data_IF_521526490797
#
_entry.id   IF_521526490797
#
_cell.length_a   1.000
_cell.length_b   1.000
_cell.length_c   1.000
_cell.angle_alpha   90.00
_cell.angle_beta   90.00
_cell.angle_gamma   90.00
#
_symmetry.space_group_name_H-M   'P 1'
#
loop_
_entity.id
_entity.type
_entity.pdbx_description
1 polymer ?
#
# COMPACT_ATOMS: atom_id res chain seq x y z
N UNK A 1 48.36 -53.34 -12.12
CA UNK A 1 47.26 -53.69 -12.79
C UNK A 1 46.09 -52.99 -12.68
N UNK A 2 45.38 -52.98 -13.84
CA UNK A 2 44.11 -52.29 -14.05
C UNK A 2 43.77 -50.99 -13.60
N UNK A 3 44.26 -50.28 -14.37
CA UNK A 3 42.66 -49.91 -15.63
C UNK A 3 41.44 -49.43 -15.03
N UNK A 4 40.95 -48.20 -14.94
CA UNK A 4 40.16 -47.43 -15.04
C UNK A 4 39.86 -45.99 -15.36
N UNK A 5 39.36 -46.05 -16.62
CA UNK A 5 39.03 -45.04 -18.07
C UNK A 5 37.99 -44.39 -17.54
N UNK A 6 38.08 -42.96 -16.97
CA UNK A 6 36.61 -42.04 -17.31
C UNK A 6 36.85 -40.49 -18.25
N UNK A 7 36.91 -40.76 -19.58
CA UNK A 7 36.41 -40.06 -20.33
C UNK A 7 35.40 -38.99 -19.76
N UNK A 8 35.07 -37.71 -19.57
CA UNK A 8 33.64 -37.47 -20.06
C UNK A 8 33.82 -35.77 -20.08
N UNK A 9 33.23 -35.84 -21.03
CA UNK A 9 33.79 -34.05 -21.74
C UNK A 9 33.28 -33.46 -21.10
N UNK A 10 33.81 -32.15 -20.45
CA UNK A 10 33.38 -30.69 -20.75
C UNK A 10 33.37 -30.41 -22.14
N UNK A 11 32.32 -29.86 -22.50
CA UNK A 11 31.64 -29.22 -23.33
C UNK A 11 31.36 -27.79 -22.81
N UNK A 12 32.93 -27.08 -22.56
CA UNK A 12 32.42 -25.77 -22.45
C UNK A 12 31.16 -25.03 -23.24
N UNK A 13 29.91 -24.83 -23.09
CA UNK A 13 28.95 -24.21 -23.82
C UNK A 13 29.26 -22.62 -23.26
N UNK A 14 29.91 -21.85 -23.80
CA UNK A 14 29.88 -20.57 -23.59
C UNK A 14 29.14 -19.70 -24.77
N UNK A 15 27.59 -19.61 -23.70
CA UNK A 15 26.81 -18.65 -24.71
C UNK A 15 27.46 -17.57 -24.96
N UNK A 16 28.18 -17.27 -26.12
CA UNK A 16 28.44 -15.84 -26.58
C UNK A 16 26.73 -15.74 -26.87
N UNK A 17 26.46 -14.71 -25.68
CA UNK A 17 25.17 -13.36 -26.38
C UNK A 17 25.99 -12.33 -27.08
N UNK A 18 25.89 -12.71 -27.78
CA UNK A 18 26.44 -11.57 -29.33
C UNK A 18 25.14 -11.72 -30.17
N UNK A 19 24.34 -10.92 -29.94
CA UNK A 19 23.42 -9.89 -31.13
C UNK A 19 22.06 -10.45 -31.44
N UNK A 20 20.99 -10.59 -30.06
CA UNK A 20 19.69 -10.17 -30.48
C UNK A 20 19.23 -9.09 -29.73
N UNK A 21 19.98 -8.25 -29.61
CA UNK A 21 19.26 -6.74 -29.58
C UNK A 21 18.81 -6.53 -30.38
N UNK A 22 17.66 -7.23 -30.96
CA UNK A 22 16.65 -6.31 -31.74
C UNK A 22 15.44 -5.53 -30.61
N UNK A 23 16.13 -4.76 -30.05
CA UNK A 23 15.61 -3.57 -29.25
C UNK A 23 15.04 -2.75 -30.88
N UNK A 24 13.84 -3.49 -31.23
CA UNK A 24 13.34 -2.34 -31.64
C UNK A 24 12.60 -1.13 -30.49
N UNK A 25 12.72 -0.23 -31.35
CA UNK A 25 12.34 1.82 -30.16
C UNK A 25 10.98 1.24 -29.73
N UNK A 26 11.67 1.54 -28.39
CA UNK A 26 10.13 1.20 -26.95
C UNK A 26 9.49 2.15 -27.69
N UNK A 27 8.37 1.42 -27.64
CA UNK A 27 7.12 2.63 -28.46
C UNK A 27 6.34 3.16 -27.21
N UNK A 28 6.42 2.85 -25.88
CA UNK A 28 6.15 3.48 -24.57
C UNK A 28 7.31 3.07 -23.39
N UNK A 29 6.69 4.39 -22.75
CA UNK A 29 7.81 3.95 -21.29
C UNK A 29 7.04 4.26 -20.25
N UNK A 30 6.67 2.67 -19.53
CA UNK A 30 6.02 2.27 -18.47
C UNK A 30 7.26 2.68 -17.55
N UNK A 31 6.86 3.08 -16.36
CA UNK A 31 7.81 4.13 -15.51
C UNK A 31 7.07 3.83 -13.84
N UNK A 32 7.85 3.41 -12.56
CA UNK A 32 7.25 3.92 -11.60
C UNK A 32 7.98 5.10 -11.56
N UNK A 33 7.19 5.54 -10.15
CA UNK A 33 7.92 6.72 -9.26
C UNK A 33 9.01 6.50 -8.68
N UNK A 34 8.99 5.32 -8.07
CA UNK A 34 10.57 5.04 -7.53
C UNK A 34 11.17 3.91 -8.19
N UNK A 35 12.47 3.29 -7.85
CA UNK A 35 13.08 2.17 -8.17
C UNK A 35 13.50 1.43 -7.35
N UNK A 36 12.75 2.09 -5.95
CA UNK A 36 12.68 0.75 -5.00
C UNK A 36 11.41 0.89 -3.68
N UNK A 37 10.97 0.30 -3.48
CA UNK A 37 9.82 0.46 -2.41
C UNK A 37 10.31 -0.53 -1.40
N UNK A 38 9.45 0.16 0.18
CA UNK A 38 9.26 -0.20 1.25
C UNK A 38 7.87 -1.36 1.00
N UNK A 39 7.88 -2.78 1.69
CA UNK A 39 6.41 -3.57 1.72
C UNK A 39 5.12 -2.10 2.16
N UNK A 40 4.34 -2.26 1.72
CA UNK A 40 3.22 -1.87 1.74
C UNK A 40 3.38 -0.44 1.04
N UNK A 41 4.01 -0.09 0.76
CA UNK A 41 4.37 1.60 -0.03
C UNK A 41 3.25 1.22 -1.29
N UNK A 42 2.72 1.92 -1.73
CA UNK A 42 1.63 2.33 -3.17
C UNK A 42 2.76 2.53 -4.23
N UNK A 43 2.87 1.81 -5.16
CA UNK A 43 3.64 1.90 -5.78
C UNK A 43 2.59 2.89 -7.29
N UNK A 44 3.49 3.73 -8.01
CA UNK A 44 2.11 4.60 -8.80
C UNK A 44 3.17 4.16 -10.03
N UNK A 45 2.45 4.27 -11.53
CA UNK A 45 2.69 4.43 -12.43
C UNK A 45 2.72 4.68 -13.33
N UNK A 46 3.47 5.45 -14.23
CA UNK A 46 2.91 6.47 -15.21
C UNK A 46 3.23 5.93 -16.63
N UNK A 47 2.88 5.92 -17.60
CA UNK A 47 3.38 5.48 -18.81
C UNK A 47 2.64 7.01 -20.44
N UNK A 48 4.00 7.04 -20.41
CA UNK A 48 3.75 8.02 -21.93
C UNK A 48 3.79 7.25 -23.36
N UNK A 49 2.91 7.54 -23.86
CA UNK A 49 3.39 7.05 -25.21
C UNK A 49 4.17 7.66 -26.23
N UNK A 50 4.64 6.78 -27.06
CA UNK A 50 5.65 7.35 -28.18
C UNK A 50 5.07 8.54 -29.32
N UNK A 51 5.75 9.47 -29.43
CA UNK A 51 4.81 10.43 -30.49
C UNK A 51 4.15 9.61 -31.47
N UNK A 52 4.93 8.23 -32.10
CA UNK A 52 4.61 7.54 -33.00
C UNK A 52 2.90 6.63 -32.70
N UNK A 53 3.20 6.32 -31.35
CA UNK A 53 1.67 5.78 -31.01
C UNK A 53 1.00 6.61 -30.38
N UNK A 54 -0.62 6.20 -32.17
CA UNK A 54 -1.71 7.53 -31.43
C UNK A 54 -2.78 6.30 -30.89
N UNK A 55 -2.71 6.48 -29.09
CA UNK A 55 -3.29 5.70 -28.04
C UNK A 55 -4.36 6.88 -28.11
N UNK A 56 -5.95 6.44 -28.15
CA UNK A 56 -7.02 7.25 -28.11
C UNK A 56 -7.63 7.12 -26.49
N UNK A 57 -6.73 8.30 -25.88
CA UNK A 57 -7.72 7.76 -24.46
C UNK A 57 -8.63 7.77 -23.84
N UNK A 58 -9.82 8.50 -25.45
CA UNK A 58 -11.28 7.67 -24.94
C UNK A 58 -12.01 6.22 -24.75
N UNK A 59 -11.34 5.67 -25.80
CA UNK A 59 -11.50 4.46 -26.05
C UNK A 59 -10.56 3.00 -25.57
N UNK A 60 -9.32 3.90 -25.33
CA UNK A 60 -8.34 2.71 -24.41
C UNK A 60 -8.49 2.27 -23.38
N UNK A 61 -8.21 0.63 -23.06
CA UNK A 61 -7.96 0.84 -21.78
C UNK A 61 -6.75 -0.56 -21.85
N UNK A 62 -5.78 0.37 -20.51
CA UNK A 62 -4.35 -0.34 -20.46
C UNK A 62 -4.50 -0.86 -19.19
N UNK A 63 -4.11 -2.27 -18.91
CA UNK A 63 -4.23 -2.80 -18.06
C UNK A 63 -2.79 -3.29 -17.69
N UNK A 64 -2.17 -3.29 -15.96
CA UNK A 64 -0.44 -3.70 -15.64
C UNK A 64 -0.91 -4.71 -14.85
N UNK A 65 0.08 -5.70 -15.02
CA UNK A 65 0.20 -6.78 -13.92
C UNK A 65 1.40 -6.81 -13.02
N UNK A 66 1.11 -7.27 -12.09
CA UNK A 66 2.64 -7.22 -11.24
C UNK A 66 2.77 -8.84 -11.34
N UNK A 67 4.63 -8.86 -11.56
CA UNK A 67 5.21 -10.08 -11.31
C UNK A 67 6.51 -10.26 -9.96
N UNK A 68 6.63 -11.14 -9.67
CA UNK A 68 7.95 -11.54 -8.77
C UNK A 68 8.62 -13.11 -9.29
N UNK A 69 9.59 -12.85 -9.98
CA UNK A 69 9.87 -14.21 -11.11
C UNK A 69 8.87 -14.67 -12.07
N UNK A 70 8.30 -15.77 -12.34
CA UNK A 70 7.48 -16.23 -12.55
C UNK A 70 6.05 -16.22 -12.46
N UNK A 71 6.28 -15.83 -11.26
CA UNK A 71 4.60 -15.66 -10.52
C UNK A 71 3.71 -14.22 -10.55
N UNK A 72 2.62 -14.36 -11.00
CA UNK A 72 1.78 -13.57 -11.01
C UNK A 72 1.30 -12.79 -9.04
N UNK A 73 1.45 -11.62 -9.04
CA UNK A 73 1.35 -10.91 -7.93
C UNK A 73 0.19 -10.84 -7.49
N UNK A 74 -0.99 -10.89 -7.07
CA UNK A 74 -1.96 -9.87 -7.36
C UNK A 74 -1.98 -8.91 -6.03
N UNK A 75 -2.30 -7.66 -5.81
CA UNK A 75 -2.44 -5.98 -4.84
C UNK A 75 -3.93 -7.15 -4.05
N UNK A 76 -3.88 -5.77 -2.97
CA UNK A 76 -4.37 -5.94 -1.86
C UNK A 76 -6.03 -6.21 -2.52
N UNK A 77 -6.76 -7.08 -1.96
CA UNK A 77 -8.28 -6.87 -2.09
C UNK A 77 -8.35 -8.56 -3.73
N UNK A 78 -7.56 -9.21 -3.96
CA UNK A 78 -7.01 -10.23 -5.00
C UNK A 78 -6.79 -9.50 -5.86
N UNK A 79 -6.74 -7.93 -6.61
CA UNK A 79 -6.45 -7.79 -7.93
C UNK A 79 -5.15 -8.01 -8.50
N UNK A 80 -5.73 -8.52 -9.90
CA UNK A 80 -5.05 -9.32 -10.32
C UNK A 80 -3.51 -8.13 -11.37
N UNK A 81 -4.74 -7.16 -11.57
CA UNK A 81 -3.53 -6.15 -12.16
C UNK A 81 -4.64 -4.95 -12.42
N UNK A 82 -4.03 -3.85 -12.61
CA UNK A 82 -4.41 -2.32 -12.39
C UNK A 82 -4.80 -1.53 -13.76
N UNK A 83 -6.03 -1.00 -13.73
CA UNK A 83 -6.30 -0.06 -14.77
C UNK A 83 -5.53 1.08 -14.92
N UNK A 84 -4.67 1.50 -16.16
CA UNK A 84 -4.31 3.04 -16.06
C UNK A 84 -5.62 3.60 -16.65
N UNK A 85 -5.22 5.03 -16.03
CA UNK A 85 -6.20 6.08 -16.02
C UNK A 85 -5.44 7.53 -16.81
N UNK A 86 -6.40 8.02 -17.89
CA UNK A 86 -5.27 8.72 -18.34
C UNK A 86 -5.16 10.21 -17.83
N UNK A 87 -4.53 10.69 -17.77
CA UNK A 87 -4.63 12.60 -17.49
C UNK A 87 -4.46 13.56 -18.27
N UNK A 88 -5.70 13.58 -18.85
CA UNK A 88 -5.28 15.15 -19.76
C UNK A 88 -4.04 16.52 -19.57
N UNK A 89 -4.11 16.47 -18.04
CA UNK A 89 -2.93 17.79 -17.59
C UNK A 89 -1.74 17.92 -18.17
N UNK A 90 -0.95 16.34 -17.73
CA UNK A 90 0.00 15.67 -18.61
C UNK A 90 0.40 14.82 -19.08
N UNK A 91 -1.18 14.76 -19.86
CA UNK A 91 -1.00 13.72 -21.23
C UNK A 91 -0.49 12.37 -21.23
N UNK A 92 -0.68 12.36 -19.89
CA UNK A 92 -0.38 10.94 -19.53
C UNK A 92 -1.39 9.76 -19.12
N UNK A 93 -0.79 8.30 -18.80
CA UNK A 93 -1.76 7.58 -18.19
C UNK A 93 -0.74 6.79 -16.85
N UNK A 94 -1.58 7.33 -15.66
CA UNK A 94 -1.11 6.66 -14.20
C UNK A 94 -2.52 5.82 -13.89
N UNK A 95 -1.10 5.04 -13.34
CA UNK A 95 -2.11 3.67 -11.77
C UNK A 95 -1.10 3.87 -10.74
N UNK A 96 -1.98 3.26 -9.62
CA UNK A 96 -1.70 2.78 -8.22
C UNK A 96 -1.80 1.60 -8.04
N UNK A 97 -0.91 0.75 -7.84
CA UNK A 97 -0.60 -0.53 -7.52
C UNK A 97 -0.62 -0.47 -5.63
N UNK A 98 -1.72 -1.39 -4.76
CA UNK A 98 -1.05 -1.88 -3.34
C UNK A 98 -0.88 -2.80 -3.20
N UNK A 99 0.35 -3.19 -3.28
CA UNK A 99 1.63 -4.21 -2.94
C UNK A 99 0.42 -5.04 -2.01
N UNK A 100 0.23 -6.75 -2.16
CA UNK A 100 -0.32 -7.32 -1.44
C UNK A 100 0.23 -7.41 0.46
N UNK A 101 -0.22 -8.00 0.88
CA UNK A 101 0.30 -8.06 2.61
C UNK A 101 1.06 -9.28 2.81
N UNK A 102 2.49 -9.00 3.20
CA UNK A 102 3.63 -9.81 3.15
C UNK A 102 3.65 -10.02 2.03
N UNK A 103 3.97 -8.85 1.23
CA UNK A 103 4.91 -9.95 -0.32
C UNK A 103 6.17 -9.80 -0.26
N UNK A 104 6.49 -10.94 -1.35
CA UNK A 104 8.00 -11.34 -1.02
C UNK A 104 8.66 -9.88 -1.55
N UNK A 105 10.12 -10.34 -0.75
CA UNK A 105 10.97 -9.53 -1.22
C UNK A 105 11.87 -9.42 -2.40
N UNK A 106 12.20 -8.52 -2.96
CA UNK A 106 13.25 -8.84 -4.34
C UNK A 106 12.84 -7.92 -5.63
N UNK A 107 12.92 -8.33 -6.71
CA UNK A 107 12.89 -7.64 -7.75
C UNK A 107 11.81 -8.11 -8.36
N UNK A 108 10.79 -7.38 -8.63
CA UNK A 108 9.52 -7.24 -8.90
C UNK A 108 9.62 -6.13 -10.56
N UNK A 109 8.88 -6.80 -11.51
CA UNK A 109 8.20 -6.12 -12.72
C UNK A 109 6.54 -6.07 -12.74
N UNK A 110 6.32 -4.94 -13.07
CA UNK A 110 5.07 -4.69 -13.89
C UNK A 110 5.13 -4.57 -15.08
N UNK A 111 4.60 -5.34 -16.06
CA UNK A 111 4.05 -5.85 -16.77
C UNK A 111 2.86 -5.26 -17.73
N UNK A 112 2.49 -4.34 -18.68
CA UNK A 112 1.34 -3.94 -19.72
C UNK A 112 1.41 -4.86 -20.22
N UNK A 113 -0.28 -5.40 -20.51
CA UNK A 113 -0.58 -6.99 -20.58
C UNK A 113 -1.12 -6.34 -21.78
N UNK A 114 -2.43 -5.66 -21.92
CA UNK A 114 -3.68 -5.37 -22.77
C UNK A 114 -3.50 -3.97 -22.93
N UNK A 115 -3.80 -3.39 -24.47
CA UNK A 115 -4.84 -2.69 -25.23
C UNK A 115 -5.73 -3.25 -25.78
N UNK A 116 -6.91 -2.51 -25.23
CA UNK A 116 -7.84 -2.65 -26.24
C UNK A 116 -8.80 -1.10 -26.39
N UNK A 117 -8.98 -1.18 -27.90
CA UNK A 117 -9.73 0.13 -28.34
C UNK A 117 -11.03 -0.26 -29.48
N UNK A 118 -11.77 -0.07 -28.53
CA UNK A 118 -13.54 -0.40 -28.85
C UNK A 118 -13.28 0.98 -30.29
N UNK A 119 -12.93 1.63 -30.89
CA UNK A 119 -12.58 2.77 -32.05
C UNK A 119 -12.31 1.92 -32.85
N UNK A 120 -11.57 0.55 -33.12
CA UNK A 120 -10.72 -0.03 -34.13
C UNK A 120 -11.41 -1.11 -34.78
N UNK A 121 -12.29 -0.93 -35.70
CA UNK A 121 -13.14 -2.09 -36.12
C UNK A 121 -12.45 -3.84 -36.94
N UNK A 122 -10.98 -3.26 -36.77
CA UNK A 122 -10.14 -4.37 -37.58
C UNK A 122 -9.20 -4.86 -36.62
N UNK A 123 -9.56 -5.88 -36.17
CA UNK A 123 -9.39 -6.95 -35.24
C UNK A 123 -7.33 -7.26 -34.75
N UNK A 124 -6.78 -6.33 -34.99
CA UNK A 124 -5.28 -5.90 -34.69
C UNK A 124 -5.43 -5.32 -33.39
N UNK A 125 -5.75 -6.46 -32.26
CA UNK A 125 -4.80 -6.15 -31.02
C UNK A 125 -3.27 -5.29 -31.04
N UNK A 126 -3.19 -3.88 -31.29
CA UNK A 126 -1.79 -3.27 -31.27
C UNK A 126 -1.44 -4.15 -29.31
N UNK A 127 -0.79 -4.91 -29.81
CA UNK A 127 0.08 -5.42 -28.35
C UNK A 127 1.69 -4.76 -28.33
N UNK A 128 1.08 -3.34 -26.94
CA UNK A 128 2.25 -2.75 -26.34
C UNK A 128 2.30 -3.63 -25.17
N UNK A 129 3.09 -4.46 -25.29
CA UNK A 129 4.15 -5.05 -24.38
C UNK A 129 5.21 -4.33 -23.61
N UNK A 130 5.11 -3.96 -22.78
CA UNK A 130 6.54 -2.85 -21.76
C UNK A 130 6.42 -3.50 -20.64
N UNK A 131 7.43 -3.37 -19.40
CA UNK A 131 7.86 -3.66 -18.56
C UNK A 131 8.52 -2.58 -17.99
N UNK A 132 8.32 -2.41 -16.67
CA UNK A 132 9.61 -1.79 -15.68
C UNK A 132 9.52 -2.72 -14.71
N UNK A 133 11.07 -2.54 -14.28
CA UNK A 133 11.33 -3.61 -12.74
C UNK A 133 11.14 -2.30 -11.61
N UNK A 134 11.17 -2.80 -10.72
CA UNK A 134 11.53 -2.08 -9.16
C UNK A 134 11.99 -3.41 -7.97
N UNK A 135 12.61 -2.74 -6.74
CA UNK A 135 12.85 -3.54 -5.82
C UNK A 135 12.19 -3.40 -4.59
N UNK A 136 11.20 -4.30 -4.20
CA UNK A 136 10.61 -4.53 -2.83
C UNK A 136 11.70 -4.68 -1.91
N UNK A 137 11.74 -3.88 -0.80
CA UNK A 137 12.35 -3.99 0.76
C UNK A 137 11.67 -4.30 1.78
N UNK A 138 12.26 -4.58 2.82
CA UNK A 138 11.64 -4.74 4.40
C UNK A 138 12.54 -4.09 4.98
N UNK A 139 11.72 -3.06 6.07
CA UNK A 139 12.76 -2.82 7.36
C UNK A 139 13.04 -3.77 8.09
N UNK A 140 13.97 -3.59 8.77
CA UNK A 140 14.12 -4.82 9.78
C UNK A 140 12.91 -4.15 11.12
N UNK A 141 12.19 -5.07 11.45
CA UNK A 141 11.57 -4.95 12.43
C UNK A 141 11.88 -4.68 13.83
N UNK A 142 11.82 -3.65 14.67
CA UNK A 142 12.03 -3.60 15.90
C UNK A 142 11.46 -4.59 17.00
N UNK A 143 12.38 -5.70 17.53
CA UNK A 143 12.02 -6.30 18.68
C UNK A 143 10.86 -5.71 19.21
N UNK A 144 9.93 -6.70 19.82
CA UNK A 144 9.13 -6.18 20.75
C UNK A 144 9.09 -6.89 22.23
N UNK A 145 9.40 -6.36 23.14
CA UNK A 145 9.60 -7.03 24.31
C UNK A 145 8.70 -8.15 24.72
N UNK A 146 8.86 -9.67 24.90
CA UNK A 146 7.98 -10.79 24.96
C UNK A 146 6.94 -10.28 26.52
N UNK A 147 5.85 -10.76 26.15
CA UNK A 147 5.07 -10.22 27.04
C UNK A 147 4.59 -9.04 26.91
N UNK A 148 4.86 -7.70 25.64
CA UNK A 148 4.52 -6.93 25.35
C UNK A 148 2.68 -6.59 25.34
N UNK A 149 1.85 -5.53 26.26
CA UNK A 149 0.64 -5.75 26.45
C UNK A 149 0.46 -4.39 25.68
N UNK A 150 -0.61 -4.16 24.68
CA UNK A 150 -0.79 -2.70 24.63
C UNK A 150 -2.69 -2.44 25.04
N UNK A 151 -3.23 -1.66 26.04
CA UNK A 151 -4.59 -1.35 25.96
C UNK A 151 -4.59 -0.70 24.93
N UNK A 152 -6.08 -1.24 23.75
CA UNK A 152 -6.64 0.13 23.32
C UNK A 152 -7.31 0.80 22.98
N UNK A 153 -7.95 2.16 23.11
CA UNK A 153 -8.88 2.90 23.36
C UNK A 153 -9.51 3.76 21.87
N UNK A 154 -10.68 3.11 21.55
CA UNK A 154 -11.31 3.40 20.53
C UNK A 154 -12.46 4.73 20.72
N UNK A 155 -12.35 6.03 20.18
CA UNK A 155 -13.26 6.89 20.88
C UNK A 155 -13.29 7.71 19.67
N UNK A 156 -14.25 8.30 18.99
CA UNK A 156 -14.77 9.41 18.00
C UNK A 156 -15.31 10.68 18.77
N UNK A 157 -14.74 11.24 19.96
CA UNK A 157 -15.46 12.18 20.85
C UNK A 157 -14.00 12.62 21.34
N UNK A 158 -14.56 14.14 22.61
CA UNK A 158 -13.58 14.30 23.55
C UNK A 158 -13.36 13.98 24.49
N UNK A 159 -12.89 12.82 24.84
CA UNK A 159 -12.45 11.84 25.91
C UNK A 159 -11.92 12.33 27.43
N UNK A 160 -11.32 14.03 26.72
CA UNK A 160 -11.26 14.48 28.10
C UNK A 160 -12.04 15.48 29.27
N UNK A 161 -13.42 14.86 28.76
CA UNK A 161 -14.71 15.22 29.42
C UNK A 161 -14.86 14.24 30.03
N UNK A 162 -14.47 12.55 30.14
CA UNK A 162 -15.23 11.25 30.16
C UNK A 162 -15.01 10.96 31.62
N UNK A 163 -16.26 11.06 32.61
CA UNK A 163 -15.99 10.55 33.88
C UNK A 163 -16.11 9.06 34.21
N UNK A 164 -14.91 8.54 33.95
CA UNK A 164 -14.17 6.80 33.67
C UNK A 164 -13.90 7.10 35.21
N UNK A 165 -14.41 5.75 35.73
CA UNK A 165 -14.66 4.87 37.10
C UNK A 165 -13.13 5.03 37.45
N UNK A 166 -12.53 4.26 38.34
CA UNK A 166 -11.06 4.48 38.36
C UNK A 166 -11.60 2.62 39.57
N UNK A 167 -10.05 1.58 38.93
CA UNK A 167 -10.05 0.22 39.89
C UNK A 167 -9.71 0.68 41.04
N UNK A 168 -9.03 1.94 41.22
CA UNK A 168 -7.90 1.96 42.86
C UNK A 168 -8.49 3.32 43.48
N UNK A 169 -9.29 4.20 42.91
CA UNK A 169 -9.38 5.37 43.46
C UNK A 169 -11.40 5.89 43.44
N UNK A 170 -11.66 6.68 43.88
CA UNK A 170 -13.08 6.98 44.10
C UNK A 170 -13.52 8.06 43.26
N UNK A 171 -12.80 9.11 42.95
CA UNK A 171 -13.02 10.05 41.88
C UNK A 171 -13.33 9.46 40.18
N UNK A 172 -14.09 9.64 39.55
CA UNK A 172 -14.45 9.48 38.36
C UNK A 172 -13.56 10.54 37.59
N UNK A 173 -12.34 10.31 36.79
CA UNK A 173 -11.76 11.09 35.98
C UNK A 173 -11.34 10.53 34.24
N UNK A 174 -11.11 11.47 33.42
CA UNK A 174 -10.29 10.76 32.12
C UNK A 174 -9.30 10.06 32.70
N UNK A 175 -8.24 10.63 33.64
CA UNK A 175 -7.01 10.14 34.14
C UNK A 175 -7.07 9.20 33.96
N UNK A 176 -8.11 8.37 34.55
CA UNK A 176 -8.47 6.97 34.51
C UNK A 176 -7.92 5.82 34.07
N UNK A 177 -8.53 6.41 32.36
CA UNK A 177 -7.84 5.38 31.64
C UNK A 177 -6.32 4.40 31.58
N UNK A 178 -5.48 5.32 32.29
CA UNK A 178 -4.33 4.64 33.13
C UNK A 178 -3.92 3.71 34.27
N UNK A 179 -5.24 4.04 35.12
CA UNK A 179 -5.20 3.31 36.14
C UNK A 179 -5.77 1.87 35.57
N UNK A 180 -6.52 1.87 34.85
CA UNK A 180 -7.19 0.66 33.62
C UNK A 180 -6.62 -0.37 33.00
N UNK A 181 -5.48 0.46 32.16
CA UNK A 181 -4.19 0.08 31.75
C UNK A 181 -3.44 -0.35 32.23
N UNK A 182 -3.14 -0.21 34.01
CA UNK A 182 -2.33 -0.70 34.86
C UNK A 182 -2.79 -1.76 35.43
N UNK A 183 -4.08 -1.33 36.36
CA UNK A 183 -4.97 -2.43 36.59
C UNK A 183 -5.19 -3.94 35.48
N UNK A 184 -4.94 -3.79 34.00
CA UNK A 184 -4.84 -5.08 32.92
C UNK A 184 -3.74 -5.25 33.22
N UNK A 185 -2.72 -5.21 33.78
CA UNK A 185 -1.14 -5.46 33.19
C UNK A 185 -0.87 -4.64 31.61
N UNK A 186 -0.96 -3.94 31.22
CA UNK A 186 -0.61 -3.38 30.23
C UNK A 186 0.82 -2.41 30.07
N UNK A 187 1.46 -2.76 29.36
CA UNK A 187 2.68 -1.88 29.00
C UNK A 187 2.48 -0.69 28.52
N UNK A 188 1.56 -0.36 27.83
CA UNK A 188 1.47 0.30 27.07
C UNK A 188 -0.19 0.80 26.64
N UNK A 189 -0.73 2.52 25.90
CA UNK A 189 -2.04 2.83 25.68
C UNK A 189 -1.81 3.12 24.11
N UNK A 190 -2.45 2.56 23.79
CA UNK A 190 -2.33 2.70 22.19
C UNK A 190 -4.21 3.82 22.22
N UNK A 191 -3.72 4.42 21.20
CA UNK A 191 -4.88 5.51 20.96
C UNK A 191 -5.35 5.91 19.49
N UNK A 192 -6.78 5.47 19.69
CA UNK A 192 -7.44 5.62 17.76
C UNK A 192 -6.82 7.23 17.32
N UNK A 193 -5.74 8.15 17.22
CA UNK A 193 -5.63 9.30 16.57
C UNK A 193 -6.50 9.47 15.36
N UNK A 194 -6.65 8.99 14.56
CA UNK A 194 -7.27 9.20 13.11
C UNK A 194 -8.11 8.44 12.82
N UNK A 195 -9.49 8.95 12.63
CA UNK A 195 -11.08 8.92 12.10
C UNK A 195 -11.23 9.55 11.23
N UNK A 196 -12.18 9.25 10.27
CA UNK A 196 -12.74 9.78 9.36
C UNK A 196 -14.04 9.38 9.29
N UNK A 197 -14.85 9.79 9.46
CA UNK A 197 -16.54 9.57 9.93
C UNK A 197 -17.24 10.40 9.67
N UNK A 198 -17.82 9.87 8.54
CA UNK A 198 -18.86 10.26 7.98
C UNK A 198 -20.22 11.20 8.61
N UNK A 199 -20.09 12.17 7.90
CA UNK A 199 -21.53 13.07 9.02
C UNK A 199 -21.28 13.43 10.62
N UNK A 200 -19.63 13.36 10.47
CA UNK A 200 -19.14 14.33 11.92
C UNK A 200 -19.29 15.42 12.01
N UNK A 201 -19.57 16.35 12.30
CA UNK A 201 -19.69 17.76 12.33
C UNK A 201 -18.43 18.20 11.98
N UNK A 202 -18.19 19.09 11.10
CA UNK A 202 -17.21 19.82 10.60
C UNK A 202 -15.96 19.01 9.60
N UNK A 203 -16.22 17.61 9.30
CA UNK A 203 -14.99 16.77 8.12
C UNK A 203 -15.48 17.44 6.99
N UNK A 204 -14.44 17.31 6.17
CA UNK A 204 -15.03 17.47 4.63
C UNK A 204 -13.47 17.28 3.95
N UNK A 205 -13.44 17.13 2.97
CA UNK A 205 -12.40 16.63 1.99
C UNK A 205 -10.50 17.65 2.54
N UNK A 206 -10.48 18.79 3.04
CA UNK A 206 -9.48 19.26 3.58
C UNK A 206 -9.40 18.85 5.18
N UNK A 207 -10.56 18.48 5.91
CA UNK A 207 -10.37 18.15 7.43
C UNK A 207 -10.99 16.89 7.34
N UNK A 208 -10.26 15.94 6.84
CA UNK A 208 -11.23 14.60 7.01
C UNK A 208 -11.49 13.88 8.37
N UNK A 209 -10.27 14.35 9.34
CA UNK A 209 -10.06 13.48 10.38
C UNK A 209 -11.20 14.39 11.49
N UNK A 210 -11.18 13.85 12.49
CA UNK A 210 -12.46 13.62 13.72
C UNK A 210 -11.06 14.94 15.09
N UNK A 211 -11.50 16.31 14.61
CA UNK A 211 -10.41 17.16 15.38
C UNK A 211 -10.79 16.73 16.77
N UNK A 212 -11.37 16.81 17.53
CA UNK A 212 -11.40 16.17 18.94
C UNK A 212 -10.19 15.34 19.10
N UNK A 213 -9.75 13.60 18.79
CA UNK A 213 -8.90 13.34 19.17
C UNK A 213 -7.23 14.17 19.13
N UNK A 214 -7.18 15.08 17.77
CA UNK A 214 -5.65 15.24 18.03
C UNK A 214 -5.77 16.49 19.23
N UNK A 215 -6.64 16.68 19.86
CA UNK A 215 -6.76 17.63 21.16
C UNK A 215 -5.89 16.48 22.63
N UNK A 216 -7.11 15.11 22.42
CA UNK A 216 -7.26 14.19 23.61
C UNK A 216 -5.38 13.18 23.35
N UNK A 217 -5.24 13.06 22.39
CA UNK A 217 -3.84 12.77 22.26
C UNK A 217 -2.49 13.16 22.66
N UNK A 218 -1.84 14.61 22.56
CA UNK A 218 -1.00 14.48 23.44
C UNK A 218 -1.18 14.78 24.97
N UNK A 219 -2.89 14.76 25.52
CA UNK A 219 -2.91 14.73 26.55
C UNK A 219 -2.98 13.22 27.35
N UNK A 220 -3.37 12.16 26.85
CA UNK A 220 -3.67 11.10 27.02
C UNK A 220 -1.79 10.70 27.35
N UNK A 221 -0.99 11.10 25.71
CA UNK A 221 0.29 10.59 25.95
C UNK A 221 0.77 10.73 27.37
N UNK A 222 0.79 12.42 27.77
CA UNK A 222 1.71 12.80 28.96
C UNK A 222 1.20 12.22 29.98
N UNK A 223 -0.22 11.94 30.23
CA UNK A 223 -0.80 11.19 31.02
C UNK A 223 -0.03 9.85 31.79
N UNK A 224 -0.05 8.65 30.29
CA UNK A 224 0.80 7.03 30.19
C UNK A 224 1.89 7.89 30.47
N UNK A 225 2.76 8.81 30.40
CA UNK A 225 4.04 8.57 30.73
C UNK A 225 4.18 8.73 32.44
N UNK A 226 3.50 9.97 32.83
CA UNK A 226 3.61 10.04 34.02
C UNK A 226 3.29 8.53 35.12
N UNK A 227 2.65 7.65 34.32
CA UNK A 227 2.53 6.85 35.34
C UNK A 227 3.25 5.52 34.80
N UNK A 228 4.44 5.65 33.92
CA UNK A 228 5.43 4.85 33.67
C UNK A 228 4.95 3.92 32.58
N UNK A 229 3.61 4.30 31.58
CA UNK A 229 3.00 3.65 30.26
C UNK A 229 4.15 3.77 29.46
N UNK A 230 4.34 3.14 28.52
CA UNK A 230 4.47 3.50 26.99
C UNK A 230 2.84 4.10 26.04
N UNK A 231 2.79 5.29 25.30
CA UNK A 231 1.84 5.33 24.39
C UNK A 231 2.46 5.61 22.70
N UNK A 232 1.16 4.99 22.30
CA UNK A 232 1.16 5.03 20.64
C UNK A 232 -0.36 5.53 20.33
N UNK A 233 0.25 6.04 18.78
CA UNK A 233 -1.41 6.24 17.76
C UNK A 233 -1.56 5.59 16.95
N UNK A 234 -2.97 4.94 16.57
CA UNK A 234 -3.20 4.13 15.76
C UNK A 234 -4.43 5.42 14.56
N UNK A 235 -4.16 5.01 13.32
CA UNK A 235 -5.06 5.70 12.38
C UNK A 235 -5.68 3.84 11.63
N UNK A 236 -7.04 4.20 11.44
CA UNK A 236 -8.01 3.07 10.51
C UNK A 236 -7.34 3.70 8.91
N UNK A 237 -6.99 2.78 8.27
CA UNK A 237 -6.37 2.89 6.93
C UNK A 237 -7.33 2.67 5.77
N UNK A 238 -8.55 1.66 6.05
CA UNK A 238 -9.46 1.44 5.45
C UNK A 238 -10.74 1.02 6.32
N UNK A 239 -11.52 1.45 5.77
CA UNK A 239 -13.57 1.49 6.30
C UNK A 239 -13.51 0.37 5.16
N UNK A 240 -14.04 -0.70 5.18
CA UNK A 240 -14.04 -1.76 4.69
C UNK A 240 -15.84 -2.22 4.51
N UNK A 241 -16.66 -1.32 5.36
CA UNK A 241 -17.77 -2.09 5.70
C UNK A 241 -18.61 -0.51 5.33
N UNK A 242 -20.47 -0.92 4.37
CA UNK A 242 -20.91 0.16 4.42
C UNK A 242 -20.90 0.51 2.97
N UNK A 243 -22.48 1.19 2.55
CA UNK A 243 -22.42 1.98 1.31
C UNK A 243 -21.52 3.15 1.02
N UNK A 244 -20.71 3.59 -0.13
CA UNK A 244 -20.28 4.59 -0.41
C UNK A 244 -20.92 5.98 -0.45
N UNK A 245 -20.65 6.59 0.49
CA UNK A 245 -21.61 7.65 0.96
C UNK A 245 -20.43 9.17 0.91
N UNK A 246 -21.03 9.38 -0.50
CA UNK A 246 -20.31 9.79 -1.59
C UNK A 246 -19.57 11.57 -1.19
N UNK A 247 -19.62 12.02 -0.05
CA UNK A 247 -19.90 13.27 0.62
C UNK A 247 -18.01 13.58 0.93
N UNK A 248 -17.39 12.65 1.35
CA UNK A 248 -15.83 12.65 1.41
C UNK A 248 -15.89 12.26 -0.54
N UNK A 249 -14.83 12.81 -0.95
CA UNK A 249 -14.37 12.73 -2.45
C UNK A 249 -13.12 11.77 -2.41
N UNK A 250 -13.24 10.69 -1.59
CA UNK A 250 -12.77 9.68 -1.41
C UNK A 250 -13.68 8.13 -1.71
N UNK A 251 -13.64 7.35 -1.83
CA UNK A 251 -14.12 5.67 -2.53
C UNK A 251 -13.48 5.13 -1.33
N UNK A 252 -14.58 4.61 -0.38
CA UNK A 252 -14.38 3.11 0.81
C UNK A 252 -13.95 1.96 -0.05
N UNK A 253 -12.43 1.61 -0.03
CA UNK A 253 -12.11 0.67 -0.76
C UNK A 253 -12.24 0.67 -1.64
N UNK A 254 -11.46 -0.18 -2.94
CA UNK A 254 -11.91 -0.75 -4.55
C UNK A 254 -13.23 -0.46 -4.66
N UNK A 255 -13.55 -0.32 -5.73
CA UNK A 255 -14.45 -0.67 -6.95
C UNK A 255 -14.06 -1.98 -7.57
N UNK A 256 -14.78 -3.08 -6.89
CA UNK A 256 -14.54 -4.39 -7.54
C UNK A 256 -15.31 -4.51 -8.90
#
# INVERSE_FOLDING_TARGET
MHKITLFSCLAAITILTAGLDNAGTKASYLKTDQGEYYRYQIVKLSLKPDSLLRINPDSASLQVSFRHGDSLISGVGSCSGINLKYDKTDSAWHGTWAMPWNPPLGVYQAVLNTYSDKAIKDSTTLLLSDSVTFIVRSRTPHSIPDGFCAMTIESAGNMLNAKLPSPVKTKKHWTNFTDWAKYLGADAVWYSVGWTIEGYPGLNDKNPWVKENFKVFPKLAEECHKQGLKFGGYVGSYLLWGPTLRKLKYDYSLEA
#
